data_IF_997002791338
#
_entry.id   IF_997002791338
#
_cell.length_a   1.000
_cell.length_b   1.000
_cell.length_c   1.000
_cell.angle_alpha   90.00
_cell.angle_beta   90.00
_cell.angle_gamma   90.00
#
_symmetry.space_group_name_H-M   'P 1'
#
loop_
_entity.id
_entity.type
_entity.pdbx_description
1 polymer ?
#
# COMPACT_ATOMS: atom_id res chain seq x y z
N UNK A 1 4.56 2.53 -1.44
CA UNK A 1 4.86 1.80 -0.34
C UNK A 1 5.95 1.15 -0.86
N UNK A 2 6.28 0.19 -1.92
CA UNK A 2 7.14 -0.42 -2.15
C UNK A 2 8.59 -0.14 -2.23
N UNK A 3 8.86 1.18 -2.68
CA UNK A 3 9.80 1.79 -2.81
C UNK A 3 10.63 2.54 -1.23
N UNK A 4 9.44 2.46 -0.20
CA UNK A 4 9.71 3.02 0.92
C UNK A 4 10.44 1.80 1.85
N UNK A 5 9.62 0.93 1.49
CA UNK A 5 10.06 -0.28 2.45
C UNK A 5 11.51 -0.67 1.73
N UNK A 6 11.61 -0.92 0.54
CA UNK A 6 13.42 -0.88 0.51
C UNK A 6 13.94 -0.09 0.58
N UNK A 7 13.98 1.01 0.86
CA UNK A 7 14.99 1.67 1.30
C UNK A 7 15.05 1.83 3.00
N UNK A 8 14.23 1.59 3.71
CA UNK A 8 13.73 1.73 5.29
C UNK A 8 14.01 0.07 5.68
N UNK A 9 14.06 -0.92 4.93
CA UNK A 9 14.54 -2.21 5.22
C UNK A 9 15.85 -2.24 5.04
N UNK A 10 16.54 -1.68 3.66
CA UNK A 10 17.95 -1.47 3.77
C UNK A 10 18.95 -1.33 5.04
N UNK A 11 18.40 0.13 5.33
CA UNK A 11 19.04 0.98 6.43
C UNK A 11 18.98 0.20 7.90
N UNK A 12 17.72 -0.40 7.73
CA UNK A 12 17.32 -1.41 9.07
C UNK A 12 18.35 -2.43 8.80
N UNK A 13 18.79 -3.19 7.90
CA UNK A 13 19.28 -4.34 8.32
C UNK A 13 21.06 -4.09 7.41
N UNK A 14 21.75 -2.99 7.66
CA UNK A 14 23.03 -1.64 7.71
C UNK A 14 23.34 -2.28 6.87
N UNK A 15 22.59 -2.57 5.56
CA UNK A 15 22.92 -2.36 3.87
C UNK A 15 23.60 -1.13 3.64
N UNK A 16 24.47 -0.95 3.05
CA UNK A 16 25.12 0.35 2.25
C UNK A 16 23.99 1.00 1.15
N UNK A 17 23.12 1.88 1.88
CA UNK A 17 22.71 2.35 0.37
C UNK A 17 23.00 3.37 -0.78
N UNK A 18 23.22 1.72 -2.28
CA UNK A 18 23.62 2.28 -3.56
C UNK A 18 22.96 3.81 -3.68
N UNK A 19 24.25 3.88 -4.71
CA UNK A 19 23.32 5.40 -5.05
C UNK A 19 22.38 5.14 -5.89
N UNK A 20 22.48 3.84 -6.55
CA UNK A 20 20.86 3.78 -7.76
C UNK A 20 20.12 3.42 -6.45
N UNK A 21 19.95 2.64 -5.75
CA UNK A 21 18.83 2.76 -4.97
C UNK A 21 17.87 3.85 -4.62
N UNK A 22 19.18 4.67 -4.27
CA UNK A 22 18.63 6.34 -3.94
C UNK A 22 17.59 6.99 -5.29
N UNK A 23 18.97 6.72 -6.34
CA UNK A 23 18.57 7.61 -7.50
C UNK A 23 16.52 6.98 -7.63
N UNK A 24 16.62 5.57 -7.76
CA UNK A 24 15.31 4.84 -8.37
C UNK A 24 14.82 5.28 -7.31
N UNK A 25 14.72 5.66 -6.15
CA UNK A 25 13.65 5.86 -5.27
C UNK A 25 12.87 7.43 -5.38
N UNK A 26 14.11 8.04 -5.75
CA UNK A 26 13.54 9.71 -6.16
C UNK A 26 13.11 9.82 -7.29
N UNK A 27 13.23 9.07 -8.21
CA UNK A 27 12.23 8.64 -9.41
C UNK A 27 11.32 8.59 -9.26
N UNK A 28 10.78 7.20 -8.57
CA UNK A 28 9.84 6.68 -7.89
C UNK A 28 8.75 7.66 -7.49
N UNK A 29 9.60 8.39 -6.55
CA UNK A 29 8.91 9.58 -5.58
C UNK A 29 8.36 10.71 -6.44
N UNK A 30 9.08 11.00 -7.56
CA UNK A 30 8.64 12.04 -8.90
C UNK A 30 7.48 11.28 -9.14
N UNK A 31 7.19 10.74 -9.60
CA UNK A 31 6.30 9.62 -10.37
C UNK A 31 4.95 9.63 -9.23
N UNK A 32 5.02 9.74 -7.92
CA UNK A 32 3.87 10.01 -7.00
C UNK A 32 3.23 11.28 -7.17
N UNK A 33 4.41 12.28 -7.37
CA UNK A 33 4.21 13.88 -7.38
C UNK A 33 3.03 14.15 -8.49
N UNK A 34 3.57 13.37 -9.84
CA UNK A 34 3.08 13.55 -10.68
C UNK A 34 1.54 13.37 -10.83
N UNK A 35 1.12 12.05 -10.12
CA UNK A 35 0.03 11.67 -9.71
C UNK A 35 -0.84 12.34 -8.95
N UNK A 36 -0.31 13.01 -8.14
CA UNK A 36 -0.89 13.88 -7.16
C UNK A 36 -0.74 15.38 -7.53
N UNK A 37 -0.20 15.45 -8.52
CA UNK A 37 -0.16 17.33 -8.85
C UNK A 37 -0.27 18.52 -8.12
N UNK A 38 0.74 18.25 -7.02
CA UNK A 38 0.53 19.65 -6.04
C UNK A 38 0.78 20.81 -6.90
N UNK A 39 -0.15 21.66 -6.51
CA UNK A 39 -0.64 22.94 -7.00
C UNK A 39 -1.56 23.14 -7.96
N UNK A 40 -2.39 21.91 -7.80
CA UNK A 40 -3.54 22.00 -8.65
C UNK A 40 -5.07 21.48 -7.76
N UNK A 41 -6.11 22.08 -8.74
CA UNK A 41 -7.48 21.72 -7.84
C UNK A 41 -7.72 20.60 -7.16
N UNK A 42 -6.80 19.10 -7.41
CA UNK A 42 -6.90 17.79 -6.65
C UNK A 42 -6.12 17.82 -5.50
N UNK A 43 -5.12 18.94 -5.31
CA UNK A 43 -4.11 18.70 -4.13
C UNK A 43 -4.97 19.52 -3.10
N UNK A 44 -5.49 18.38 -1.57
CA UNK A 44 -5.86 19.29 -1.18
C UNK A 44 -6.03 18.51 0.59
N UNK A 45 -6.46 18.93 1.57
CA UNK A 45 -5.82 18.14 2.78
C UNK A 45 -5.70 17.23 2.87
N UNK A 46 -7.02 16.42 2.06
CA UNK A 46 -6.80 14.83 2.25
C UNK A 46 -5.65 14.08 1.36
N UNK A 47 -5.07 14.63 0.24
CA UNK A 47 -3.50 14.28 -0.13
C UNK A 47 -2.56 14.26 1.21
N UNK A 48 -2.58 14.96 2.03
CA UNK A 48 -1.51 14.81 3.08
C UNK A 48 -1.83 13.26 4.13
N UNK A 49 -3.07 13.48 4.44
CA UNK A 49 -3.49 12.31 5.56
C UNK A 49 -3.16 11.20 4.39
N UNK A 50 -3.47 10.82 3.34
CA UNK A 50 -3.07 9.70 2.16
C UNK A 50 -1.61 9.70 2.36
N UNK A 51 -0.59 10.76 2.18
CA UNK A 51 0.80 10.35 2.85
C UNK A 51 1.10 9.67 4.03
N UNK A 52 0.65 10.36 4.73
CA UNK A 52 0.42 9.71 6.12
C UNK A 52 0.37 8.63 6.36
N UNK A 53 -0.74 7.95 6.29
CA UNK A 53 -1.55 6.66 6.17
C UNK A 53 -0.54 5.91 5.51
N UNK A 54 0.10 5.98 4.04
CA UNK A 54 1.67 5.42 3.66
C UNK A 54 2.01 4.90 4.56
N UNK A 55 2.92 5.80 4.92
CA UNK A 55 4.07 5.88 5.88
C UNK A 55 3.65 5.11 7.07
N UNK A 56 2.29 5.21 7.54
CA UNK A 56 2.25 4.24 8.83
C UNK A 56 1.91 2.86 8.20
N UNK A 57 1.18 2.83 7.48
CA UNK A 57 1.33 1.30 6.68
C UNK A 57 2.99 0.37 5.97
N UNK A 58 3.84 1.45 5.88
CA UNK A 58 5.39 0.87 5.78
C UNK A 58 5.46 0.21 7.00
N UNK A 59 5.52 1.02 7.75
CA UNK A 59 5.94 1.36 9.59
C UNK A 59 5.15 -0.22 9.68
N UNK A 60 3.84 -0.12 9.71
CA UNK A 60 3.33 -1.33 9.84
C UNK A 60 3.56 -2.97 9.37
N UNK A 61 4.30 -2.52 8.06
CA UNK A 61 4.70 -3.79 6.99
C UNK A 61 5.63 -4.43 7.77
N UNK A 62 6.99 -3.35 8.23
CA UNK A 62 7.75 -3.76 9.41
C UNK A 62 8.42 -4.39 10.34
N UNK A 63 7.21 -3.89 11.06
CA UNK A 63 7.41 -4.37 12.30
C UNK A 63 6.17 -5.71 12.45
N UNK A 64 5.29 -6.12 11.67
CA UNK A 64 4.76 -7.42 11.01
C UNK A 64 5.81 -8.43 10.54
N UNK A 65 6.85 -7.69 9.49
CA UNK A 65 7.71 -8.73 9.41
C UNK A 65 8.59 -9.47 10.32
N UNK A 66 9.06 -8.14 10.92
CA UNK A 66 9.60 -9.12 12.64
C UNK A 66 9.17 -9.55 13.38
N UNK A 67 7.83 -9.89 13.74
CA UNK A 67 7.58 -10.39 14.63
C UNK A 67 7.93 -12.09 14.55
N UNK A 68 8.15 -12.39 15.84
CA UNK A 68 8.21 -13.86 16.15
C UNK A 68 7.04 -15.42 15.16
N UNK A 69 7.89 -16.08 14.93
CA UNK A 69 6.91 -17.42 14.35
C UNK A 69 5.84 -17.89 14.77
N UNK A 70 6.27 -17.83 16.13
CA UNK A 70 5.00 -18.45 17.64
C UNK A 70 3.63 -17.51 17.08
N UNK A 71 3.99 -16.05 16.59
CA UNK A 71 1.97 -15.38 16.63
C UNK A 71 1.85 -15.42 15.10
N UNK A 72 0.64 -16.21 15.11
CA UNK A 72 0.31 -16.54 13.56
C UNK A 72 -0.20 -15.67 12.97
N UNK A 73 -0.05 -15.69 11.62
CA UNK A 73 -0.73 -14.44 10.47
C UNK A 73 -2.23 -14.30 11.37
N UNK A 74 -2.70 -15.05 11.18
CA UNK A 74 -4.27 -14.41 11.44
C UNK A 74 -4.86 -14.07 13.04
N UNK A 75 -3.94 -14.03 13.90
CA UNK A 75 -4.12 -13.12 15.32
C UNK A 75 -3.22 -11.92 14.80
N UNK A 76 -2.47 -11.48 14.18
CA UNK A 76 -1.60 -10.30 14.15
C UNK A 76 -3.02 -9.70 13.14
N UNK A 77 -3.87 -10.12 12.32
CA UNK A 77 -4.81 -9.88 11.16
C UNK A 77 -6.29 -9.32 12.40
N UNK A 78 -6.38 -10.14 12.98
CA UNK A 78 -7.83 -10.19 13.81
C UNK A 78 -7.47 -9.26 14.45
N UNK A 79 -6.12 -9.05 15.44
CA UNK A 79 -6.42 -8.41 16.27
C UNK A 79 -6.40 -6.32 16.07
N UNK A 80 -5.66 -6.40 14.93
CA UNK A 80 -5.31 -4.98 14.34
C UNK A 80 -6.70 -5.11 13.65
N UNK A 81 -7.48 -6.23 13.00
CA UNK A 81 -8.95 -5.17 12.40
C UNK A 81 -9.90 -4.95 13.68
N UNK A 82 -9.65 -5.59 15.12
CA UNK A 82 -10.34 -5.39 15.91
C UNK A 82 -10.51 -3.97 16.84
N UNK A 83 -8.41 -3.62 16.92
CA UNK A 83 -8.19 -2.14 17.17
C UNK A 83 -8.94 -1.59 16.06
N UNK A 84 -8.94 -1.62 14.94
CA UNK A 84 -8.96 -0.48 14.02
C UNK A 84 -10.73 -0.58 13.98
N UNK A 85 -11.72 -1.73 14.57
CA UNK A 85 -13.12 -1.38 14.44
C UNK A 85 -13.45 -0.88 16.07
N UNK A 86 -12.95 -1.29 17.20
CA UNK A 86 -13.18 -0.52 18.32
C UNK A 86 -13.09 0.59 18.36
N UNK A 87 -11.48 1.62 17.51
CA UNK A 87 -11.66 3.00 17.86
C UNK A 87 -12.08 3.70 16.51
N UNK A 88 -12.56 3.07 15.27
CA UNK A 88 -13.39 3.52 14.64
C UNK A 88 -14.99 3.66 14.91
N UNK A 89 -15.08 2.60 15.99
CA UNK A 89 -16.34 2.76 16.34
C UNK A 89 -16.56 3.62 17.77
N UNK A 90 -15.88 3.89 18.46
CA UNK A 90 -15.58 4.76 19.59
C UNK A 90 -15.97 6.48 18.37
N UNK A 91 -15.24 6.57 17.45
CA UNK A 91 -15.02 7.85 16.31
C UNK A 91 -17.05 7.95 16.02
N UNK A 92 -17.28 7.05 15.62
CA UNK A 92 -18.90 7.04 15.13
C UNK A 92 -19.77 7.19 16.09
N UNK A 93 -19.68 7.30 17.50
CA UNK A 93 -20.45 7.38 18.53
C UNK A 93 -20.82 8.88 18.43
N UNK A 94 -19.55 10.05 17.94
CA UNK A 94 -19.88 11.76 17.54
C UNK A 94 -19.91 11.91 16.30
N UNK A 95 -20.34 11.03 15.45
CA UNK A 95 -20.95 11.24 13.65
C UNK A 95 -22.11 11.17 13.98
N UNK A 96 -22.98 11.87 13.24
CA UNK A 96 -24.69 11.94 13.04
C UNK A 96 -24.76 10.59 12.10
N UNK A 97 -25.33 9.34 12.34
CA UNK A 97 -25.71 8.72 11.53
C UNK A 97 -27.19 8.72 10.48
N UNK A 98 -26.77 8.53 9.24
CA UNK A 98 -27.58 8.66 8.10
C UNK A 98 -28.13 7.11 8.36
N UNK A 99 -29.36 6.85 7.86
CA UNK A 99 -29.94 5.68 7.51
C UNK A 99 -29.25 5.36 5.91
N UNK A 100 -28.60 3.85 5.84
CA UNK A 100 -28.32 3.33 5.24
C UNK A 100 -29.37 2.45 4.15
N UNK A 101 -28.95 2.64 2.96
CA UNK A 101 -30.18 1.98 1.99
C UNK A 101 -29.58 0.44 1.77
N UNK A 102 -30.41 -0.24 1.62
CA UNK A 102 -30.37 -1.87 2.11
C UNK A 102 -29.55 -2.62 0.70
N UNK A 103 -29.52 -1.98 0.06
CA UNK A 103 -28.41 -2.32 -1.57
C UNK A 103 -26.84 -1.64 -1.12
N UNK A 104 -26.85 -0.53 0.06
CA UNK A 104 -25.83 0.14 0.11
C UNK A 104 -24.86 -1.14 1.38
N UNK A 105 -25.61 -1.55 2.43
CA UNK A 105 -25.36 -2.55 3.25
C UNK A 105 -24.74 -3.34 3.04
N UNK A 106 -25.78 -4.16 1.49
CA UNK A 106 -25.45 -5.36 0.96
C UNK A 106 -23.71 -5.70 0.65
N UNK A 107 -23.86 -4.14 0.09
CA UNK A 107 -21.91 -3.79 -1.02
C UNK A 107 -21.29 -3.81 0.45
N UNK A 108 -21.34 -3.19 1.22
CA UNK A 108 -20.87 -2.97 2.06
C UNK A 108 -20.25 -3.93 3.05
N UNK A 109 -21.13 -4.72 3.36
CA UNK A 109 -20.74 -6.94 3.73
C UNK A 109 -20.04 -7.66 2.92
N UNK A 110 -19.96 -7.57 1.77
CA UNK A 110 -19.57 -8.01 0.34
C UNK A 110 -18.17 -7.58 0.17
N UNK A 111 -17.94 -6.08 1.05
CA UNK A 111 -16.78 -5.18 0.75
C UNK A 111 -16.06 -5.66 1.68
N UNK A 112 -16.37 -5.81 2.73
CA UNK A 112 -15.46 -6.24 4.65
C UNK A 112 -15.32 -7.21 4.50
N UNK A 113 -15.55 -8.09 3.80
CA UNK A 113 -15.70 -9.64 3.75
C UNK A 113 -13.88 -9.73 2.69
N UNK A 114 -14.25 -9.45 1.42
CA UNK A 114 -13.39 -8.69 0.61
C UNK A 114 -11.91 -8.61 1.37
N UNK A 115 -12.09 -7.28 1.93
CA UNK A 115 -11.25 -6.58 2.52
C UNK A 115 -9.94 -7.36 3.77
N UNK A 116 -10.86 -7.99 4.46
CA UNK A 116 -10.87 -9.05 5.68
C UNK A 116 -9.82 -9.88 4.83
N UNK A 117 -10.41 -10.99 3.66
CA UNK A 117 -9.47 -11.89 3.39
C UNK A 117 -8.36 -11.49 2.47
N UNK A 118 -8.56 -10.06 1.88
CA UNK A 118 -7.31 -9.41 1.47
C UNK A 118 -6.08 -9.20 2.41
N UNK A 119 -6.51 -8.53 3.53
CA UNK A 119 -6.10 -8.08 4.69
C UNK A 119 -4.59 -9.23 4.98
N UNK A 120 -5.94 -10.60 5.27
CA UNK A 120 -5.27 -11.76 6.03
C UNK A 120 -4.06 -12.27 5.15
N UNK A 121 -4.42 -12.00 3.37
CA UNK A 121 -3.39 -12.63 2.53
C UNK A 121 -1.88 -11.60 2.26
N UNK A 122 -1.90 -10.28 3.07
CA UNK A 122 -1.05 -9.47 2.66
C UNK A 122 -0.59 -9.46 3.62
N UNK A 123 -1.15 -10.18 5.14
CA UNK A 123 0.06 -9.76 6.51
C UNK A 123 0.39 -11.50 6.55
N UNK A 124 0.12 -12.42 5.82
CA UNK A 124 0.33 -13.77 5.38
C UNK A 124 1.68 -13.62 4.35
N UNK A 125 1.51 -12.93 3.44
CA UNK A 125 2.62 -12.77 2.14
C UNK A 125 3.65 -12.01 2.75
N UNK A 126 3.42 -10.65 3.86
CA UNK A 126 5.11 -10.17 4.90
C UNK A 126 5.51 -10.87 5.49
N UNK A 127 5.15 -11.96 6.01
CA UNK A 127 5.31 -12.73 7.20
C UNK A 127 6.10 -14.37 6.74
N UNK A 128 5.51 -14.66 5.52
CA UNK A 128 5.87 -15.91 4.98
C UNK A 128 6.48 -15.96 4.29
N UNK A 129 6.62 -14.25 3.33
CA UNK A 129 7.69 -14.65 2.18
C UNK A 129 9.05 -13.14 2.21
N UNK A 130 9.83 -13.09 1.51
CA UNK A 130 11.00 -12.06 1.89
C UNK A 130 9.98 -11.00 1.02
N UNK A 131 10.35 -9.86 2.07
CA UNK A 131 9.42 -8.78 1.79
C UNK A 131 9.88 -8.07 0.64
N UNK A 132 11.02 -7.74 0.19
CA UNK A 132 11.68 -7.60 -1.02
C UNK A 132 10.82 -8.24 -2.31
N UNK A 133 10.56 -9.59 -2.40
CA UNK A 133 10.11 -10.90 -2.97
C UNK A 133 8.59 -9.92 -3.65
N UNK A 134 8.03 -9.84 -2.04
CA UNK A 134 6.48 -9.42 -2.20
C UNK A 134 5.82 -8.18 -2.84
N UNK A 135 7.09 -7.70 -2.30
CA UNK A 135 6.86 -5.80 -2.94
C UNK A 135 6.39 -5.66 -4.16
N UNK A 136 6.93 -6.32 -5.44
CA UNK A 136 6.71 -6.13 -6.89
C UNK A 136 5.01 -6.75 -7.08
N UNK A 137 4.62 -7.70 -6.44
CA UNK A 137 3.57 -8.30 -6.53
C UNK A 137 2.33 -6.80 -6.17
N UNK A 138 2.32 -5.62 -5.43
CA UNK A 138 1.50 -4.95 -4.94
C UNK A 138 1.23 -4.09 -5.99
N UNK A 139 2.35 -4.09 -7.12
CA UNK A 139 2.55 -3.02 -8.15
C UNK A 139 1.21 -3.72 -9.56
N UNK A 140 0.61 -4.96 -9.27
CA UNK A 140 -0.28 -5.22 -9.78
C UNK A 140 -1.53 -4.61 -9.43
N UNK A 141 -1.99 -4.20 -7.71
CA UNK A 141 -2.78 -3.64 -7.76
C UNK A 141 -3.58 -2.41 -8.43
N UNK A 142 -2.33 -2.24 -8.77
CA UNK A 142 -2.82 -0.53 -10.21
C UNK A 142 -3.15 -1.15 -11.23
N UNK A 143 -2.84 -2.20 -12.10
CA UNK A 143 -3.66 -2.76 -12.75
C UNK A 143 -5.22 -2.91 -12.53
N UNK A 144 -5.16 -4.00 -11.81
CA UNK A 144 -6.56 -4.16 -10.80
C UNK A 144 -7.57 -2.33 -10.54
N UNK A 145 -6.71 -1.79 -10.35
CA UNK A 145 -7.70 -0.61 -9.71
C UNK A 145 -8.06 0.32 -11.22
N UNK A 146 -7.05 0.51 -12.08
CA UNK A 146 -7.52 0.63 -13.19
C UNK A 146 -8.52 -0.24 -14.34
N UNK A 147 -8.74 -1.09 -13.99
CA UNK A 147 -9.68 -2.12 -14.86
C UNK A 147 -10.81 -1.92 -14.04
N UNK A 148 -10.89 -1.70 -12.60
CA UNK A 148 -12.03 -1.93 -12.27
C UNK A 148 -12.55 -0.39 -11.59
N UNK A 149 -11.76 0.66 -11.91
CA UNK A 149 -11.93 1.94 -12.14
C UNK A 149 -13.00 2.16 -13.17
N UNK A 150 -12.34 1.17 -14.65
CA UNK A 150 -13.35 1.58 -15.67
C UNK A 150 -14.93 0.51 -15.87
N UNK A 151 -14.92 -0.32 -15.31
CA UNK A 151 -15.34 -1.83 -15.40
C UNK A 151 -16.70 -1.30 -14.66
N UNK A 152 -16.63 0.09 -13.22
CA UNK A 152 -18.01 -0.23 -11.82
C UNK A 152 -17.78 1.10 -12.01
N UNK A 153 -16.65 2.31 -12.71
CA UNK A 153 -17.11 3.72 -12.93
C UNK A 153 -17.00 4.51 -13.24
N UNK A 154 -16.76 3.52 -14.90
CA UNK A 154 -16.65 4.51 -16.20
C UNK A 154 -15.61 5.50 -16.17
N UNK A 155 -14.44 5.30 -15.15
CA UNK A 155 -13.36 6.22 -14.89
C UNK A 155 -12.29 6.00 -15.60
N UNK A 156 -11.79 6.62 -16.72
CA UNK A 156 -10.28 6.62 -16.96
C UNK A 156 -9.21 6.74 -16.36
N UNK A 157 -8.44 6.77 -15.98
CA UNK A 157 -6.97 7.76 -15.97
C UNK A 157 -6.86 8.31 -16.77
N UNK A 158 -6.04 9.44 -16.13
CA UNK A 158 -5.52 10.78 -16.92
C UNK A 158 -4.40 10.31 -17.21
N UNK A 159 -3.76 10.86 -18.05
CA UNK A 159 -2.44 10.84 -18.98
C UNK A 159 -1.23 10.56 -17.77
N UNK A 160 -1.68 11.57 -17.03
CA UNK A 160 -0.50 12.09 -15.79
C UNK A 160 -0.52 10.62 -14.60
N UNK A 161 -1.93 10.23 -14.47
CA UNK A 161 -1.98 9.08 -13.30
C UNK A 161 -1.09 7.93 -14.60
N UNK A 162 -1.83 7.58 -15.35
CA UNK A 162 -1.05 6.59 -16.64
C UNK A 162 0.69 6.75 -16.29
N UNK A 163 0.85 7.64 -15.98
CA UNK A 163 2.37 7.89 -16.87
C UNK A 163 3.73 7.68 -15.38
N UNK A 164 2.36 8.47 -14.24
CA UNK A 164 3.27 8.58 -12.95
C UNK A 164 3.28 7.17 -12.25
N UNK A 165 2.15 6.09 -12.51
CA UNK A 165 1.74 4.56 -12.27
C UNK A 165 3.01 3.82 -13.36
N UNK A 166 3.30 4.23 -14.20
CA UNK A 166 4.09 3.82 -15.34
C UNK A 166 5.64 4.05 -14.42
N UNK A 167 6.14 4.80 -14.15
CA UNK A 167 7.36 5.58 -13.41
C UNK A 167 7.39 4.86 -12.38
N UNK A 168 6.52 4.82 -11.40
CA UNK A 168 6.41 3.73 -10.03
C UNK A 168 6.59 2.67 -10.37
N UNK A 169 6.17 1.96 -11.18
CA UNK A 169 6.12 0.62 -11.29
C UNK A 169 7.44 0.22 -12.34
N UNK A 170 8.13 1.11 -12.69
CA UNK A 170 9.11 0.52 -13.62
C UNK A 170 10.26 0.68 -12.57
N UNK A 171 10.53 1.88 -11.91
CA UNK A 171 11.09 1.88 -11.13
C UNK A 171 11.22 0.58 -9.58
N UNK A 172 10.18 0.09 -8.98
CA UNK A 172 10.16 -0.67 -8.33
C UNK A 172 10.86 -2.46 -9.16
N UNK A 173 10.27 -2.61 -9.73
CA UNK A 173 10.55 -3.05 -11.09
C UNK A 173 12.24 -3.90 -11.18
N UNK A 174 12.69 -2.54 -10.96
CA UNK A 174 14.24 -2.13 -11.37
C UNK A 174 14.84 -2.78 -10.00
N UNK A 175 14.50 -2.22 -8.90
CA UNK A 175 15.02 -2.00 -7.69
C UNK A 175 15.12 -3.90 -7.33
N UNK A 176 14.11 -4.49 -7.79
CA UNK A 176 14.16 -6.14 -7.37
C UNK A 176 15.10 -7.21 -8.38
N UNK A 177 15.43 -6.40 -9.54
CA UNK A 177 16.43 -7.14 -10.87
C UNK A 177 17.38 -6.78 -10.30
N UNK A 178 17.57 -5.27 -9.86
CA UNK A 178 19.23 -5.24 -9.42
C UNK A 178 19.43 -5.95 -7.93
N UNK A 179 18.39 -6.12 -6.99
CA UNK A 179 19.18 -7.03 -5.67
C UNK A 179 19.16 -8.37 -6.16
N UNK A 180 18.13 -8.95 -7.14
CA UNK A 180 18.70 -10.44 -7.63
C UNK A 180 19.93 -10.33 -8.06
N UNK A 181 20.62 -9.41 -9.28
CA UNK A 181 22.18 -9.47 -9.94
C UNK A 181 23.13 -9.11 -8.66
N UNK A 182 22.68 -8.66 -7.94
CA UNK A 182 23.92 -8.33 -6.23
C UNK A 182 23.89 -9.31 -5.23
N UNK A 183 23.13 -10.35 -5.53
CA UNK A 183 22.91 -11.56 -4.35
C UNK A 183 23.85 -13.04 -5.94
N UNK A 184 23.69 -12.66 -6.56
CA UNK A 184 25.20 -13.65 -7.21
C UNK A 184 26.05 -13.13 -7.57
N UNK A 185 26.84 -12.04 -7.46
CA UNK A 185 28.09 -11.42 -7.94
C UNK A 185 28.92 -11.83 -5.90
#
# INVERSE_FOLDING_TARGET
>A
MPLLISLIASKANGENLTNTRLTVTIIGFLGVLIILQPGREGFNFYSVYALISVLLLVFRDLITSKMPESIHSFQVAFFTAFLITATTGIACCFVEWRPIQLKAQISLFTAAILIGMGYLASVSAVRIGDISLSAPFRYTSLLWAIILGFLFFSELPSFQELLGSAIIASCGIYIILSKDNGERA
#
